data_IF_635468079003
#
_entry.id   IF_635468079003
#
_cell.length_a   1.000
_cell.length_b   1.000
_cell.length_c   1.000
_cell.angle_alpha   90.00
_cell.angle_beta   90.00
_cell.angle_gamma   90.00
#
_symmetry.space_group_name_H-M   'P 1'
#
loop_
_entity.id
_entity.type
_entity.pdbx_description
1 polymer ?
#
# COMPACT_ATOMS: atom_id res chain seq x y z
N UNK A 1 -19.16 1.89 -19.46
CA UNK A 1 -18.92 1.93 -17.76
C UNK A 1 -17.87 0.67 -17.60
N UNK A 2 -16.53 0.69 -17.98
CA UNK A 2 -16.39 -0.90 -17.84
C UNK A 2 -15.72 -1.27 -16.28
N UNK A 3 -16.84 -2.57 -15.46
CA UNK A 3 -15.82 -3.00 -14.44
C UNK A 3 -14.53 -3.49 -14.19
N UNK A 4 -14.14 -2.83 -12.96
CA UNK A 4 -12.44 -3.42 -12.78
C UNK A 4 -12.92 -4.79 -12.63
N UNK A 5 -12.22 -5.71 -12.96
CA UNK A 5 -12.56 -7.07 -13.17
C UNK A 5 -11.03 -7.77 -11.89
N UNK A 6 -10.84 -7.81 -10.58
CA UNK A 6 -9.89 -8.31 -9.93
C UNK A 6 -9.51 -9.76 -10.18
N UNK A 7 -10.50 -10.73 -10.80
CA UNK A 7 -9.77 -11.86 -11.13
C UNK A 7 -9.01 -11.81 -12.10
N UNK A 8 -9.29 -10.84 -13.51
CA UNK A 8 -8.03 -10.85 -14.50
C UNK A 8 -7.32 -10.07 -14.28
N UNK A 9 -7.23 -9.03 -13.23
CA UNK A 9 -5.78 -8.33 -13.08
C UNK A 9 -4.74 -9.52 -12.35
N UNK A 10 -5.45 -10.22 -11.44
CA UNK A 10 -4.57 -11.28 -10.69
C UNK A 10 -4.10 -12.49 -11.70
N UNK A 11 -4.92 -12.53 -12.50
CA UNK A 11 -4.21 -13.33 -13.30
C UNK A 11 -3.19 -13.19 -14.62
N UNK A 12 -3.20 -11.93 -15.09
CA UNK A 12 -2.86 -11.07 -15.56
C UNK A 12 -1.16 -11.17 -14.75
N UNK A 13 -1.27 -11.25 -13.38
CA UNK A 13 0.23 -10.58 -12.79
C UNK A 13 0.86 -12.28 -12.69
N UNK A 14 0.02 -13.35 -12.64
CA UNK A 14 0.22 -14.37 -12.34
C UNK A 14 0.97 -15.25 -13.53
N UNK A 15 0.61 -14.40 -15.18
CA UNK A 15 1.43 -15.31 -15.84
C UNK A 15 2.17 -13.86 -16.59
N UNK A 16 2.30 -12.88 -15.70
CA UNK A 16 3.46 -12.18 -15.88
C UNK A 16 4.80 -12.72 -15.15
N UNK A 17 4.62 -13.07 -14.24
CA UNK A 17 5.71 -13.69 -13.00
C UNK A 17 6.73 -13.72 -13.48
N UNK A 18 7.07 -14.18 -14.54
CA UNK A 18 8.78 -15.17 -14.83
C UNK A 18 9.02 -13.50 -15.46
N UNK A 19 8.11 -12.62 -16.13
CA UNK A 19 8.88 -11.11 -16.85
C UNK A 19 9.17 -10.42 -15.66
N UNK A 20 8.39 -10.47 -14.61
CA UNK A 20 8.73 -9.29 -13.47
C UNK A 20 9.75 -10.32 -12.48
N UNK A 21 10.30 -11.59 -12.70
CA UNK A 21 11.39 -11.77 -12.17
C UNK A 21 12.53 -12.09 -13.10
N UNK A 22 12.15 -12.23 -13.97
CA UNK A 22 13.42 -11.74 -15.05
C UNK A 22 14.12 -10.08 -15.07
N UNK A 23 13.10 -9.78 -14.54
CA UNK A 23 13.07 -7.79 -14.52
C UNK A 23 13.75 -7.35 -13.64
N UNK A 24 13.54 -7.69 -12.23
CA UNK A 24 13.73 -7.45 -10.89
C UNK A 24 14.51 -8.48 -10.10
N UNK A 25 15.03 -9.57 -10.57
CA UNK A 25 15.83 -10.49 -9.67
C UNK A 25 16.82 -9.95 -8.62
N UNK A 26 17.01 -8.86 -9.08
CA UNK A 26 18.62 -8.37 -8.54
C UNK A 26 17.90 -7.42 -7.39
N UNK A 27 17.10 -6.55 -7.66
CA UNK A 27 16.10 -6.24 -6.30
C UNK A 27 15.60 -6.98 -5.38
N UNK A 28 14.75 -7.98 -5.90
CA UNK A 28 14.28 -9.35 -5.20
C UNK A 28 15.49 -9.83 -3.77
N UNK A 29 16.66 -10.60 -4.87
CA UNK A 29 17.95 -11.17 -3.81
C UNK A 29 18.03 -9.99 -2.96
N UNK A 30 18.39 -9.17 -3.14
CA UNK A 30 19.10 -7.83 -2.25
C UNK A 30 18.00 -7.89 -1.12
N UNK A 31 16.71 -7.73 -1.42
CA UNK A 31 15.93 -7.40 -0.14
C UNK A 31 15.89 -8.97 0.22
N UNK A 32 15.95 -10.16 -0.09
CA UNK A 32 15.70 -11.38 0.51
C UNK A 32 17.30 -11.53 2.00
N UNK A 33 17.92 -10.76 1.02
CA UNK A 33 19.48 -10.83 1.96
C UNK A 33 19.86 -9.73 3.16
N UNK A 34 18.20 -9.00 2.80
CA UNK A 34 18.68 -8.20 4.30
C UNK A 34 17.52 -9.01 5.74
N UNK A 35 17.45 -10.31 5.18
CA UNK A 35 16.54 -11.00 6.18
C UNK A 35 17.50 -11.32 6.99
N UNK A 36 18.26 -12.14 6.62
CA UNK A 36 20.10 -12.56 7.70
C UNK A 36 20.74 -11.38 8.29
N UNK A 37 20.78 -10.51 7.52
CA UNK A 37 21.54 -9.28 7.75
C UNK A 37 21.25 -8.33 8.91
N UNK A 38 19.53 -8.14 8.98
CA UNK A 38 19.07 -7.84 10.25
C UNK A 38 19.29 -8.58 11.18
N UNK A 39 19.36 -9.79 11.47
CA UNK A 39 20.10 -10.67 12.47
C UNK A 39 20.81 -10.16 12.96
N UNK A 40 22.04 -9.62 12.37
CA UNK A 40 23.17 -9.04 12.83
C UNK A 40 23.45 -8.17 13.13
N UNK A 41 22.36 -6.88 13.15
CA UNK A 41 22.30 -5.73 13.60
C UNK A 41 21.46 -5.44 14.83
N UNK A 42 20.85 -6.91 15.46
CA UNK A 42 19.97 -6.45 16.46
C UNK A 42 20.87 -6.40 18.12
N UNK A 43 22.39 -5.91 18.10
CA UNK A 43 23.30 -6.08 19.09
C UNK A 43 23.24 -4.23 19.30
N UNK A 44 22.97 -3.74 18.40
CA UNK A 44 23.16 -1.74 18.43
C UNK A 44 21.83 -1.21 17.92
N UNK A 45 21.56 -0.36 18.61
CA UNK A 45 20.01 0.15 18.46
C UNK A 45 20.15 0.85 17.00
N UNK A 46 21.37 1.87 16.78
CA UNK A 46 22.12 3.19 15.94
C UNK A 46 22.31 2.01 14.51
N UNK A 47 22.59 0.91 14.74
CA UNK A 47 22.94 -0.12 13.53
C UNK A 47 21.34 -0.47 13.15
N UNK A 48 20.74 -0.79 14.48
CA UNK A 48 19.20 -1.16 13.83
C UNK A 48 18.58 -0.26 12.86
N UNK A 49 18.63 1.16 13.64
CA UNK A 49 18.02 2.19 12.96
C UNK A 49 18.67 2.66 11.52
N UNK A 50 19.85 2.62 10.96
CA UNK A 50 20.26 2.62 10.02
C UNK A 50 19.99 1.41 9.13
N UNK A 51 19.56 0.10 9.50
CA UNK A 51 19.61 -1.02 8.85
C UNK A 51 18.12 -0.98 8.51
N UNK A 52 17.28 -0.53 9.57
CA UNK A 52 15.74 -0.03 8.99
C UNK A 52 15.83 0.67 7.78
N UNK A 53 16.45 2.12 8.07
CA UNK A 53 16.09 3.10 6.73
C UNK A 53 16.81 2.54 5.65
N UNK A 54 17.84 2.26 5.60
CA UNK A 54 18.29 1.54 4.42
C UNK A 54 17.10 0.00 3.96
N UNK A 55 16.31 -0.64 4.42
CA UNK A 55 15.77 -1.84 4.31
C UNK A 55 14.38 -0.83 3.33
N UNK A 56 14.11 0.33 4.27
CA UNK A 56 12.60 1.37 3.90
C UNK A 56 13.13 1.77 1.86
N UNK A 57 14.43 2.11 2.15
CA UNK A 57 14.15 2.49 0.81
C UNK A 57 14.90 1.71 -0.30
N UNK A 58 15.38 0.54 0.18
CA UNK A 58 15.62 -0.70 -0.96
C UNK A 58 14.59 -1.14 -1.58
N UNK A 59 13.48 -1.51 -0.47
CA UNK A 59 11.92 -2.13 -0.35
C UNK A 59 11.38 -0.84 -1.17
N UNK A 60 11.16 0.37 -1.29
CA UNK A 60 10.79 1.85 -2.31
C UNK A 60 11.36 1.14 -3.56
N UNK A 61 12.94 1.32 -3.80
CA UNK A 61 13.34 1.23 -4.77
C UNK A 61 13.14 0.39 -5.95
N UNK A 62 12.88 -1.38 -5.29
CA UNK A 62 12.99 -2.50 -5.41
C UNK A 62 11.13 -2.54 -6.30
N UNK A 63 10.32 -2.14 -5.26
CA UNK A 63 8.93 -1.78 -5.58
C UNK A 63 8.41 -1.17 -6.62
N UNK A 64 9.43 0.04 -6.58
CA UNK A 64 9.25 1.19 -8.22
C UNK A 64 9.59 0.73 -9.34
N UNK A 65 10.85 -0.29 -9.14
CA UNK A 65 11.40 -0.70 -10.37
C UNK A 65 9.95 -2.06 -10.86
N UNK A 66 9.70 -2.72 -10.08
CA UNK A 66 8.69 -3.97 -10.30
C UNK A 66 7.96 -3.26 -11.16
N UNK A 67 7.79 -2.23 -10.77
CA UNK A 67 6.03 -1.10 -11.07
C UNK A 67 6.65 -0.75 -12.72
N UNK A 68 8.01 -0.38 -12.88
CA UNK A 68 8.25 -0.16 -14.23
C UNK A 68 8.19 -0.95 -14.42
N UNK A 69 8.96 -2.25 -14.65
CA UNK A 69 8.78 -3.44 -15.34
C UNK A 69 7.05 -4.05 -15.63
N UNK A 70 6.58 -3.84 -14.45
CA UNK A 70 5.23 -4.32 -14.67
C UNK A 70 4.04 -3.61 -15.75
N UNK A 71 4.68 -2.02 -15.86
CA UNK A 71 3.79 -1.36 -16.71
C UNK A 71 4.88 -1.02 -18.05
N UNK A 72 5.74 -1.20 -18.54
CA UNK A 72 6.66 -1.35 -19.29
C UNK A 72 7.09 -0.23 -19.82
N UNK A 73 7.31 0.76 -18.80
CA UNK A 73 8.23 2.01 -18.97
C UNK A 73 9.27 2.04 -18.41
N UNK A 74 10.48 2.13 -19.20
CA UNK A 74 12.04 2.42 -18.81
C UNK A 74 12.49 1.34 -17.48
N UNK A 75 11.95 0.04 -17.78
CA UNK A 75 12.07 -0.75 -16.57
C UNK A 75 14.27 -0.87 -16.18
N UNK A 76 14.09 -0.23 -15.09
CA UNK A 76 15.67 -0.52 -14.38
C UNK A 76 16.51 -1.19 -14.58
N UNK A 77 17.49 -1.50 -14.60
CA UNK A 77 18.36 -2.80 -14.58
C UNK A 77 18.39 -3.30 -13.29
N UNK A 78 18.20 -4.50 -13.13
CA UNK A 78 17.94 -5.44 -12.04
C UNK A 78 16.66 -5.29 -11.09
N UNK A 79 15.86 -4.01 -11.75
CA UNK A 79 14.01 -3.95 -11.28
C UNK A 79 15.11 -3.34 -10.10
N UNK A 80 15.80 -2.17 -9.79
CA UNK A 80 15.95 -1.49 -8.90
C UNK A 80 16.21 -0.22 -9.22
N UNK A 81 14.81 0.54 -8.83
CA UNK A 81 14.78 2.14 -9.58
C UNK A 81 16.06 2.92 -8.43
N UNK A 82 16.66 3.86 -9.36
CA UNK A 82 17.34 4.71 -8.53
C UNK A 82 17.17 6.22 -9.47
N UNK A 83 17.88 7.49 -8.95
CA UNK A 83 17.61 8.45 -9.14
C UNK A 83 16.14 9.40 -9.19
N UNK A 84 16.12 10.23 -10.39
CA UNK A 84 14.49 10.86 -10.67
C UNK A 84 13.17 10.15 -10.20
N UNK A 85 13.70 8.47 -10.76
CA UNK A 85 11.99 8.17 -10.55
C UNK A 85 11.70 8.14 -9.31
N UNK A 86 12.79 7.35 -8.36
CA UNK A 86 12.82 6.93 -7.00
C UNK A 86 12.89 8.29 -5.99
N UNK A 87 13.64 9.10 -6.43
CA UNK A 87 12.90 10.54 -5.90
C UNK A 87 11.39 11.02 -5.98
N UNK A 88 10.89 11.00 -7.23
CA UNK A 88 9.26 11.14 -7.67
C UNK A 88 8.36 10.41 -7.46
N UNK A 89 8.61 9.37 -6.49
CA UNK A 89 7.99 8.27 -6.00
C UNK A 89 8.06 8.43 -4.51
N UNK A 90 9.25 8.53 -3.62
CA UNK A 90 9.84 9.01 -2.63
C UNK A 90 9.00 10.15 -2.02
N UNK A 91 8.78 11.41 -2.97
CA UNK A 91 8.11 12.65 -3.27
C UNK A 91 6.61 12.69 -2.66
N UNK A 92 6.32 11.72 -3.54
CA UNK A 92 4.42 11.63 -4.03
C UNK A 92 4.38 10.85 -2.56
N UNK A 93 5.21 9.75 -1.99
CA UNK A 93 4.73 9.24 -0.77
C UNK A 93 5.31 9.92 0.83
N UNK A 94 5.87 10.90 0.69
CA UNK A 94 6.01 11.85 1.61
C UNK A 94 4.74 12.96 1.95
N UNK A 95 4.33 13.13 0.58
CA UNK A 95 3.16 14.38 0.33
C UNK A 95 2.03 14.00 0.81
N UNK A 96 1.53 12.33 0.20
CA UNK A 96 0.58 11.65 1.06
C UNK A 96 0.89 11.06 2.14
N UNK A 97 1.67 10.86 3.01
CA UNK A 97 2.03 10.44 4.17
C UNK A 97 1.52 11.75 5.20
N UNK A 98 2.07 12.64 4.46
CA UNK A 98 1.55 14.17 5.20
C UNK A 98 0.19 14.15 5.33
N UNK A 99 -0.06 13.99 4.18
CA UNK A 99 -1.56 14.03 4.09
C UNK A 99 -2.67 13.34 5.11
N UNK A 100 -2.16 11.92 5.38
CA UNK A 100 -2.79 10.95 5.91
C UNK A 100 -3.04 11.21 6.95
N UNK A 101 -1.29 11.87 7.53
CA UNK A 101 -1.39 12.77 9.30
C UNK A 101 -2.10 13.33 9.25
N UNK A 102 -2.02 14.27 8.15
CA UNK A 102 -3.40 15.51 8.64
C UNK A 102 -4.34 14.71 9.49
N UNK A 103 -4.88 14.35 8.29
CA UNK A 103 -6.30 13.59 8.40
C UNK A 103 -6.64 13.04 9.81
N UNK A 104 -5.60 12.14 9.92
CA UNK A 104 -5.37 11.39 11.14
C UNK A 104 -5.40 12.33 12.78
N UNK A 105 -4.80 13.26 12.43
CA UNK A 105 -4.72 13.95 13.37
C UNK A 105 -5.78 14.60 13.96
N UNK A 106 -6.50 15.09 12.62
CA UNK A 106 -8.01 15.69 12.91
C UNK A 106 -8.99 14.44 13.17
N UNK A 107 -8.56 13.68 12.80
CA UNK A 107 -9.84 12.36 13.16
C UNK A 107 -9.55 12.14 14.89
N UNK A 108 -8.60 12.37 15.28
CA UNK A 108 -7.83 11.81 16.44
C UNK A 108 -8.08 13.18 17.60
N UNK A 109 -8.36 14.47 16.48
CA UNK A 109 -8.67 15.36 17.75
C UNK A 109 -10.18 15.48 17.79
N UNK A 110 -10.76 14.66 16.83
CA UNK A 110 -12.43 14.80 16.61
C UNK A 110 -12.44 13.97 18.15
N UNK A 111 -12.48 12.75 17.57
CA UNK A 111 -12.80 11.56 18.41
C UNK A 111 -11.57 11.66 19.86
N UNK A 112 -11.08 12.95 20.63
CA UNK A 112 -10.63 12.73 21.36
C UNK A 112 -11.64 13.84 22.01
N UNK A 113 -11.77 15.05 21.06
CA UNK A 113 -13.43 16.33 21.88
C UNK A 113 -14.54 15.52 21.81
N UNK A 114 -14.93 14.38 21.38
CA UNK A 114 -16.39 13.61 21.58
C UNK A 114 -15.93 12.81 22.36
N UNK A 115 -15.06 11.84 22.72
CA UNK A 115 -14.91 10.76 24.10
C UNK A 115 -14.58 11.70 25.53
N UNK A 116 -13.89 13.57 25.14
CA UNK A 116 -13.90 14.25 26.26
C UNK A 116 -15.14 14.49 26.53
N UNK A 117 -16.32 14.83 25.29
CA UNK A 117 -17.40 15.69 25.93
C UNK A 117 -18.64 14.50 26.19
N UNK A 118 -17.65 13.14 26.48
CA UNK A 118 -19.12 11.99 26.85
C UNK A 118 -19.29 11.83 27.79
N UNK A 119 -18.22 12.22 29.07
CA UNK A 119 -18.41 11.98 30.26
C UNK A 119 -18.53 10.98 30.89
N UNK A 120 -17.86 9.86 29.79
CA UNK A 120 -17.99 8.19 30.18
C UNK A 120 -17.34 7.93 31.46
N UNK A 121 -17.81 6.63 32.21
CA UNK A 121 -17.41 6.37 33.48
C UNK A 121 -15.82 5.61 33.01
N UNK A 122 -14.71 6.20 33.04
CA UNK A 122 -13.52 5.51 32.68
C UNK A 122 -13.42 3.90 34.03
N UNK A 123 -13.99 3.73 35.01
CA UNK A 123 -13.79 2.78 35.67
C UNK A 123 -14.77 1.83 35.64
N UNK A 124 -15.91 2.16 34.42
CA UNK A 124 -16.77 0.87 34.48
C UNK A 124 -16.16 0.19 32.79
N UNK A 125 -15.30 1.44 32.20
CA UNK A 125 -15.06 0.81 31.09
C UNK A 125 -13.70 -0.26 30.98
N UNK A 126 -12.56 0.33 32.37
CA UNK A 126 -11.68 -0.66 32.82
C UNK A 126 -12.33 -2.07 33.35
N UNK A 127 -13.15 -1.82 34.21
CA UNK A 127 -14.21 -2.94 34.69
C UNK A 127 -15.03 -3.76 33.57
N UNK A 128 -15.09 -3.53 32.32
CA UNK A 128 -15.84 -4.18 31.02
C UNK A 128 -17.24 -4.48 31.91
N UNK A 129 -17.94 -3.36 32.73
CA UNK A 129 -19.15 -3.23 32.83
C UNK A 129 -20.02 -2.56 31.93
N UNK A 130 -20.13 -2.74 30.67
CA UNK A 130 -20.85 -2.13 29.60
C UNK A 130 -22.51 -1.46 29.99
N UNK A 131 -23.00 -1.71 31.25
CA UNK A 131 -24.12 -1.53 31.22
C UNK A 131 -24.25 0.08 32.06
N UNK A 132 -23.17 0.11 33.17
CA UNK A 132 -23.13 1.25 33.65
C UNK A 132 -21.83 2.47 33.07
N UNK A 133 -21.17 2.12 31.62
CA UNK A 133 -20.62 3.28 30.69
C UNK A 133 -21.55 4.34 30.51
N UNK A 134 -22.33 4.42 30.15
CA UNK A 134 -22.95 5.87 29.79
C UNK A 134 -24.57 5.13 29.16
N UNK A 135 -25.33 6.63 28.56
CA UNK A 135 -26.20 6.41 28.08
C UNK A 135 -26.09 5.81 26.36
N UNK A 136 -27.01 4.92 26.23
CA UNK A 136 -26.67 4.21 25.16
C UNK A 136 -26.70 5.11 23.68
N UNK A 137 -27.19 5.98 23.68
CA UNK A 137 -26.75 7.44 22.96
C UNK A 137 -25.16 7.87 22.55
N UNK A 138 -24.72 7.88 23.89
CA UNK A 138 -23.34 8.42 23.87
C UNK A 138 -22.32 7.65 23.01
N UNK A 139 -22.74 6.24 23.72
CA UNK A 139 -21.81 4.87 22.78
C UNK A 139 -22.25 4.69 21.44
N UNK A 140 -23.83 5.12 21.34
CA UNK A 140 -24.15 5.15 19.64
C UNK A 140 -23.25 6.02 18.74
N UNK A 141 -22.78 7.27 19.15
CA UNK A 141 -22.17 8.21 18.82
C UNK A 141 -20.81 8.16 18.79
N UNK A 142 -20.18 6.85 20.36
CA UNK A 142 -18.63 6.85 20.05
C UNK A 142 -18.73 5.47 19.09
N UNK A 143 -19.25 4.99 18.92
CA UNK A 143 -19.51 3.50 17.88
C UNK A 143 -19.27 4.14 16.28
N UNK A 144 -20.40 5.00 15.94
CA UNK A 144 -19.80 5.58 14.76
C UNK A 144 -18.81 6.57 14.82
N UNK A 145 -18.22 7.46 15.45
CA UNK A 145 -17.23 7.71 14.98
C UNK A 145 -16.04 6.87 15.38
N UNK A 146 -16.08 5.93 15.77
CA UNK A 146 -15.02 5.23 15.95
C UNK A 146 -14.72 4.20 14.12
N UNK A 147 -15.78 3.87 13.77
CA UNK A 147 -16.29 3.80 12.76
C UNK A 147 -15.04 4.09 11.39
N UNK A 148 -16.07 5.54 11.47
CA UNK A 148 -15.51 7.16 11.20
C UNK A 148 -14.35 6.80 10.80
N UNK A 149 -13.26 6.92 11.60
CA UNK A 149 -12.25 6.94 12.19
C UNK A 149 -11.20 5.56 11.48
N UNK A 150 -11.85 4.58 11.60
CA UNK A 150 -11.19 3.64 10.89
C UNK A 150 -11.56 3.81 9.40
N UNK A 151 -12.52 3.89 9.06
CA UNK A 151 -13.21 3.45 7.74
C UNK A 151 -12.95 4.69 6.46
N UNK A 152 -12.17 6.34 6.92
CA UNK A 152 -11.95 7.26 5.86
C UNK A 152 -10.67 6.91 5.69
N UNK A 153 -9.85 6.89 6.87
CA UNK A 153 -8.48 6.08 6.54
C UNK A 153 -7.97 4.75 5.61
N UNK A 154 -8.99 4.24 5.67
CA UNK A 154 -9.07 2.73 4.70
C UNK A 154 -9.25 3.08 3.34
N UNK A 155 -10.17 4.00 3.53
CA UNK A 155 -10.83 4.76 2.38
C UNK A 155 -9.90 5.23 0.91
N UNK A 156 -9.07 6.00 2.15
CA UNK A 156 -7.99 6.75 1.08
C UNK A 156 -6.62 5.94 1.47
N UNK A 157 -6.61 4.80 1.97
CA UNK A 157 -5.35 3.91 1.71
C UNK A 157 -5.58 3.32 0.56
N UNK A 158 -7.31 2.70 0.26
CA UNK A 158 -7.30 1.94 -0.74
C UNK A 158 -6.69 3.17 -2.36
N UNK A 159 -7.35 3.94 -2.13
CA UNK A 159 -7.09 5.11 -3.20
C UNK A 159 -5.36 5.54 -3.27
N UNK A 160 -5.13 5.52 -2.10
CA UNK A 160 -3.16 5.81 -2.55
C UNK A 160 -2.70 4.37 -2.86
N UNK A 161 -3.02 2.82 -2.63
CA UNK A 161 -2.62 2.04 -3.58
C UNK A 161 -1.98 1.90 -4.80
N UNK A 162 -3.07 2.70 -5.73
CA UNK A 162 -2.82 3.30 -6.85
C UNK A 162 -1.09 4.77 -7.08
N UNK A 163 -1.26 4.94 -5.73
CA UNK A 163 -0.42 6.26 -6.38
C UNK A 163 1.22 6.06 -7.09
N UNK A 164 1.69 4.84 -7.01
CA UNK A 164 3.06 4.24 -7.34
C UNK A 164 3.10 4.19 -8.84
N UNK A 165 1.87 3.19 -9.29
CA UNK A 165 1.47 2.95 -10.71
C UNK A 165 1.35 4.35 -11.12
N UNK A 166 0.66 4.93 -10.41
CA UNK A 166 0.32 6.61 -11.27
C UNK A 166 1.61 7.48 -11.18
N UNK A 167 3.00 7.78 -10.34
CA UNK A 167 3.82 7.83 -10.53
C UNK A 167 4.71 7.83 -11.73
N UNK A 168 4.74 6.57 -11.67
CA UNK A 168 5.82 5.81 -12.58
C UNK A 168 4.82 5.69 -14.10
N UNK A 169 3.43 5.79 -13.97
CA UNK A 169 2.82 5.54 -15.29
C UNK A 169 3.57 7.09 -15.88
N UNK A 170 2.61 7.57 -15.35
CA UNK A 170 2.56 9.54 -15.74
C UNK A 170 4.24 10.12 -15.81
N UNK A 171 4.98 9.85 -15.07
CA UNK A 171 6.56 10.45 -15.34
C UNK A 171 6.15 11.46 -14.47
N UNK A 172 5.14 12.05 -13.70
CA UNK A 172 5.32 13.05 -12.80
C UNK A 172 4.97 12.56 -11.39
N UNK A 173 5.05 13.60 -10.54
CA UNK A 173 4.71 13.36 -9.01
C UNK A 173 3.01 13.65 -9.17
N UNK A 174 2.25 12.93 -9.21
CA UNK A 174 0.67 12.99 -9.57
C UNK A 174 -0.08 13.02 -7.53
N UNK A 175 -0.60 14.34 -7.42
CA UNK A 175 -1.32 14.70 -5.99
C UNK A 175 -2.37 14.30 -5.97
N UNK A 176 -2.97 13.54 -5.15
CA UNK A 176 -4.28 13.08 -4.81
C UNK A 176 -5.49 14.18 -5.27
N UNK A 177 -5.45 15.28 -5.46
CA UNK A 177 -6.93 16.06 -5.79
C UNK A 177 -6.97 16.03 -7.05
N UNK A 178 -5.88 15.53 -7.72
CA UNK A 178 -6.43 15.01 -9.22
C UNK A 178 -6.49 13.99 -10.07
N UNK A 179 -6.86 12.93 -8.87
CA UNK A 179 -7.20 11.28 -9.04
C UNK A 179 -8.57 11.20 -8.97
N UNK A 180 -9.04 11.99 -9.25
CA UNK A 180 -10.95 11.88 -9.55
C UNK A 180 -10.98 10.75 -10.04
N UNK A 181 -10.37 9.55 -10.35
CA UNK A 181 -10.63 8.48 -11.33
C UNK A 181 -11.20 6.80 -10.17
N UNK A 182 -11.17 6.94 -8.90
CA UNK A 182 -11.84 6.04 -8.18
C UNK A 182 -13.46 6.31 -7.27
N UNK A 183 -14.36 6.98 -8.32
CA UNK A 183 -15.78 7.19 -7.60
C UNK A 183 -16.50 6.29 -8.26
N UNK A 184 -16.06 5.27 -9.65
CA UNK A 184 -16.75 4.15 -9.88
C UNK A 184 -16.36 2.82 -9.51
N UNK A 185 -14.83 2.25 -9.05
CA UNK A 185 -14.27 1.46 -9.09
C UNK A 185 -13.85 0.87 -7.64
N UNK A 186 -14.89 2.04 -6.64
CA UNK A 186 -13.57 1.39 -5.24
C UNK A 186 -14.11 0.33 -4.83
N UNK A 187 -15.45 -0.27 -5.11
CA UNK A 187 -15.39 -2.07 -4.14
C UNK A 187 -14.64 -3.16 -5.14
N UNK A 188 -14.23 -2.68 -6.26
CA UNK A 188 -13.48 -4.07 -7.04
C UNK A 188 -12.01 -3.59 -6.56
N UNK A 189 -11.35 -2.11 -6.07
CA UNK A 189 -10.03 -1.92 -6.14
C UNK A 189 -10.30 -2.78 -4.59
N UNK A 190 -10.91 -2.28 -3.53
CA UNK A 190 -11.03 -2.31 -2.08
C UNK A 190 -11.42 -3.68 -2.44
N UNK A 191 -11.90 -4.57 -2.91
CA UNK A 191 -11.93 -6.19 -2.74
C UNK A 191 -10.17 -6.81 -3.12
N UNK A 192 -9.65 -6.15 -4.32
CA UNK A 192 -8.32 -6.52 -4.95
C UNK A 192 -7.47 -6.29 -3.57
N UNK A 193 -7.38 -5.08 -2.99
CA UNK A 193 -6.42 -5.02 -2.12
C UNK A 193 -6.83 -5.60 -0.76
N UNK A 194 -7.92 -6.23 -0.49
CA UNK A 194 -8.31 -7.53 0.79
C UNK A 194 -7.99 -8.54 0.15
N UNK A 195 -8.23 -8.84 -1.22
CA UNK A 195 -6.90 -10.19 -1.35
C UNK A 195 -5.54 -9.96 -1.70
N UNK A 196 -5.10 -8.87 -1.93
CA UNK A 196 -3.44 -8.40 -1.96
C UNK A 196 -3.24 -8.80 -0.58
N UNK A 197 -4.13 -7.91 0.85
CA UNK A 197 -3.11 -7.49 1.61
C UNK A 197 -3.64 -8.82 2.68
N UNK A 198 -4.56 -9.27 2.48
CA UNK A 198 -4.92 -10.98 3.67
C UNK A 198 -4.16 -11.93 3.49
N UNK A 199 -3.67 -12.48 2.59
CA UNK A 199 -2.44 -13.21 2.42
C UNK A 199 -1.29 -13.83 3.45
N UNK A 200 -0.87 -12.39 2.91
CA UNK A 200 0.65 -11.88 3.66
C UNK A 200 0.41 -11.87 5.07
N UNK A 201 -0.94 -10.98 5.80
CA UNK A 201 -0.63 -11.30 7.27
C UNK A 201 -1.19 -12.08 7.41
N UNK A 202 -2.08 -13.09 7.22
CA UNK A 202 -2.55 -14.32 7.79
C UNK A 202 -1.28 -15.60 7.58
N UNK A 203 0.24 -14.96 6.46
CA UNK A 203 0.98 -16.30 6.56
C UNK A 203 1.91 -15.55 7.36
N UNK A 204 2.22 -13.74 7.88
CA UNK A 204 2.84 -13.53 8.71
C UNK A 204 2.69 -13.65 10.15
N UNK A 205 1.29 -13.75 10.62
CA UNK A 205 0.51 -14.42 11.68
C UNK A 205 1.01 -15.69 12.18
N UNK A 206 0.75 -16.39 11.28
CA UNK A 206 0.97 -18.48 10.93
C UNK A 206 2.43 -18.75 11.21
N UNK A 207 3.44 -17.88 10.25
CA UNK A 207 4.90 -18.08 10.52
C UNK A 207 5.29 -18.24 12.24
N UNK A 208 4.97 -16.25 12.51
CA UNK A 208 4.96 -16.22 13.84
C UNK A 208 4.85 -16.81 14.77
N UNK A 209 3.76 -17.52 14.86
CA UNK A 209 3.51 -18.72 15.45
C UNK A 209 4.39 -19.66 15.50
N UNK A 210 4.68 -20.52 14.41
CA UNK A 210 5.44 -21.30 14.28
C UNK A 210 7.32 -21.20 14.62
N UNK A 211 7.90 -19.95 14.52
CA UNK A 211 9.22 -19.51 14.28
C UNK A 211 9.81 -19.63 13.06
N UNK A 212 8.62 -19.25 11.92
CA UNK A 212 9.10 -19.64 10.66
C UNK A 212 9.05 -18.32 9.35
N UNK A 213 9.41 -16.69 10.64
CA UNK A 213 9.25 -15.48 10.19
C UNK A 213 9.68 -15.02 9.15
N UNK A 214 11.40 -15.78 9.35
CA UNK A 214 12.19 -15.95 8.08
C UNK A 214 11.66 -16.44 6.60
N UNK A 215 11.11 -17.46 6.71
CA UNK A 215 10.81 -18.15 5.49
C UNK A 215 9.83 -17.87 4.86
N UNK A 216 8.94 -17.10 5.69
CA UNK A 216 8.03 -16.29 5.20
C UNK A 216 8.09 -14.80 4.93
N UNK A 217 8.62 -14.18 5.25
CA UNK A 217 9.54 -13.59 4.68
C UNK A 217 10.04 -13.39 3.33
N UNK A 218 10.78 -14.43 3.06
CA UNK A 218 11.76 -14.78 1.32
C UNK A 218 10.27 -14.97 0.71
N UNK A 219 9.44 -15.73 1.37
CA UNK A 219 8.21 -16.38 0.42
C UNK A 219 7.58 -14.78 -0.08
N UNK A 220 7.21 -13.86 0.84
CA UNK A 220 6.70 -12.57 0.18
C UNK A 220 7.18 -11.98 -0.57
N UNK A 221 8.60 -11.72 -0.02
CA UNK A 221 9.84 -10.86 -1.27
C UNK A 221 9.64 -11.52 -2.66
N UNK A 222 9.96 -12.81 -2.84
CA UNK A 222 10.36 -13.89 -3.76
C UNK A 222 8.68 -14.01 -4.85
N UNK A 223 7.73 -14.08 -3.93
CA UNK A 223 6.52 -14.32 -4.70
C UNK A 223 5.35 -13.70 -4.65
N UNK A 224 5.08 -12.69 -3.52
CA UNK A 224 3.80 -11.89 -3.30
C UNK A 224 4.48 -10.55 -4.29
N UNK A 225 5.14 -10.00 -3.92
CA UNK A 225 5.84 -8.85 -3.98
C UNK A 225 5.77 -8.43 -5.40
N UNK A 226 6.28 -9.40 -6.15
CA UNK A 226 5.78 -9.23 -7.72
C UNK A 226 4.56 -9.45 -8.35
N UNK A 227 4.06 -10.12 -7.52
CA UNK A 227 2.42 -10.51 -7.65
C UNK A 227 1.56 -9.20 -7.83
N UNK A 228 1.45 -8.57 -6.09
CA UNK A 228 1.01 -7.72 -6.07
C UNK A 228 1.73 -6.58 -7.00
N UNK A 229 3.22 -6.01 -7.70
CA UNK A 229 3.50 -4.63 -8.31
C UNK A 229 2.47 -5.28 -10.06
N UNK A 230 2.65 -6.68 -10.42
CA UNK A 230 1.81 -7.32 -11.58
C UNK A 230 0.25 -6.49 -11.44
N UNK A 231 -0.33 -7.03 -10.56
CA UNK A 231 -1.70 -7.15 -10.12
C UNK A 231 -2.05 -5.76 -10.20
N UNK A 232 -1.51 -4.78 -9.16
CA UNK A 232 -2.05 -3.09 -9.05
C UNK A 232 -1.63 -2.46 -10.95
N UNK A 233 -0.44 -2.80 -10.89
CA UNK A 233 0.18 -2.42 -12.44
C UNK A 233 -1.21 -2.86 -13.60
N UNK A 234 -1.73 -4.32 -13.38
CA UNK A 234 -2.90 -4.31 -14.18
C UNK A 234 -3.94 -4.49 -13.83
N UNK A 235 -4.41 -3.47 -12.75
CA UNK A 235 -5.76 -3.09 -12.26
C UNK A 235 -5.66 -1.39 -12.76
N UNK A 236 -3.92 -0.72 -12.98
CA UNK A 236 -4.28 0.24 -13.26
C UNK A 236 -4.71 0.90 -14.43
N UNK A 237 -3.60 -0.07 -15.20
CA UNK A 237 -3.86 -0.29 -16.90
C UNK A 237 -5.26 -0.73 -16.97
N UNK A 238 -6.10 -1.17 -16.74
CA UNK A 238 -7.95 -1.38 -16.35
C UNK A 238 -8.11 0.11 -15.94
N UNK A 239 -7.82 1.22 -15.06
CA UNK A 239 -8.72 2.18 -14.46
C UNK A 239 -7.99 3.14 -15.10
N UNK A 240 -6.98 3.22 -16.27
CA UNK A 240 -6.18 4.40 -16.63
C UNK A 240 -6.72 4.36 -18.10
N UNK A 241 -7.66 5.19 -18.51
CA UNK A 241 -8.19 5.20 -20.36
C UNK A 241 -7.03 5.51 -21.05
N UNK A 242 -6.20 4.56 -21.23
CA UNK A 242 -5.20 4.50 -22.30
C UNK A 242 -5.68 3.67 -23.15
N UNK A 243 -6.61 4.24 -24.64
CA UNK A 243 -6.66 3.32 -25.63
C UNK A 243 -5.09 3.86 -26.33
N UNK A 244 -4.47 2.83 -26.92
CA UNK A 244 -3.30 3.62 -28.28
C UNK A 244 -3.74 4.36 -29.47
N UNK A 245 -4.94 3.91 -29.46
CA UNK A 245 -5.54 4.62 -31.02
C UNK A 245 -5.58 6.19 -31.36
N UNK A 246 -5.50 7.14 -30.36
CA UNK A 246 -5.90 8.80 -30.52
C UNK A 246 -4.73 9.53 -30.28
N UNK A 247 -3.48 9.44 -31.14
CA UNK A 247 -2.19 10.10 -31.19
C UNK A 247 -1.30 9.55 -32.68
N UNK A 248 -2.91 8.84 -33.60
CA UNK A 248 -2.75 8.93 -35.26
C UNK A 248 -2.81 9.66 -35.72
N UNK A 249 -3.68 10.81 -35.78
CA UNK A 249 -4.64 11.29 -36.70
C UNK A 249 -4.31 13.03 -36.21
N UNK A 250 -3.04 13.60 -36.15
CA UNK A 250 -3.00 14.56 -36.33
C UNK A 250 -1.48 14.75 -37.17
N UNK A 251 -1.47 13.71 -38.14
CA UNK A 251 -0.54 13.78 -39.37
C UNK A 251 -1.16 13.72 -40.78
N UNK A 252 -1.94 14.54 -41.40
CA UNK A 252 -2.61 14.38 -42.81
C UNK A 252 -2.52 15.42 -42.70
N UNK A 253 -1.33 15.65 -44.39
CA UNK A 253 -1.42 16.92 -45.47
C UNK A 253 -0.07 17.94 -44.79
#
# INVERSE_FOLDING_TARGET
MRRLRPTRALASALQGLPRLWAGGWAGLLLLMLMIPLGGWTAGSGAAQHLFTVMAVVLTLAVWTGLTAVALDRDPPPGGVATGPVLLRVVLAAVLNLIFLAMIAVVLALVSLAIAGMSGLNLEAIQARDWANVGPVWQLGVLGLVGVIVLVVPLLLIVRLSLFVQATVGRGHAVSLNTMGIAQGSFWALMLLFLTLAVPPLALLGWAASHGLIELAMVTLIGLWMPVSAGALAAAYGQLEYWSPDSLGHLGGG
#
